data_IF_399372812755
#
_entry.id   IF_399372812755
#
_cell.length_a   1.000
_cell.length_b   1.000
_cell.length_c   1.000
_cell.angle_alpha   90.00
_cell.angle_beta   90.00
_cell.angle_gamma   90.00
#
_symmetry.space_group_name_H-M   'P 1'
#
loop_
_entity.id
_entity.type
_entity.pdbx_description
1 polymer ?
#
# COMPACT_ATOMS: atom_id res chain seq x y z
N UNK A 1 -22.48 8.52 -26.51
CA UNK A 1 -20.76 7.66 -26.62
C UNK A 1 -19.62 9.21 -26.10
N UNK A 2 -19.65 10.41 -26.54
CA UNK A 2 -18.99 11.15 -25.84
C UNK A 2 -18.89 11.80 -24.60
N UNK A 3 -20.62 11.48 -24.11
CA UNK A 3 -21.31 12.09 -22.96
C UNK A 3 -20.73 10.57 -21.81
N UNK A 4 -20.85 9.53 -22.38
CA UNK A 4 -20.54 8.50 -21.19
C UNK A 4 -19.26 8.34 -21.00
N UNK A 5 -18.08 8.11 -22.03
CA UNK A 5 -17.04 8.71 -21.76
C UNK A 5 -16.47 9.88 -20.52
N UNK A 6 -17.21 11.27 -20.70
CA UNK A 6 -17.13 12.20 -19.35
C UNK A 6 -17.54 11.73 -18.35
N UNK A 7 -18.66 10.56 -18.17
CA UNK A 7 -19.40 10.12 -17.22
C UNK A 7 -18.27 9.58 -16.30
N UNK A 8 -17.37 8.25 -17.04
CA UNK A 8 -16.94 7.49 -16.97
C UNK A 8 -15.91 7.99 -16.31
N UNK A 9 -15.12 9.16 -16.80
CA UNK A 9 -13.37 9.78 -16.29
C UNK A 9 -14.10 10.58 -15.33
N UNK A 10 -15.56 11.11 -15.40
CA UNK A 10 -16.18 12.15 -13.54
C UNK A 10 -16.10 11.10 -12.62
N UNK A 11 -16.62 9.63 -13.05
CA UNK A 11 -16.80 8.45 -12.13
C UNK A 11 -15.06 7.86 -11.46
N UNK A 12 -14.17 7.69 -12.50
CA UNK A 12 -12.84 7.42 -12.36
C UNK A 12 -12.05 8.64 -11.27
N UNK A 13 -12.49 9.92 -11.17
CA UNK A 13 -12.00 11.09 -11.16
C UNK A 13 -12.45 11.48 -9.33
N UNK A 14 -13.48 10.49 -9.42
CA UNK A 14 -14.13 10.75 -7.59
C UNK A 14 -14.41 9.37 -7.16
N UNK A 15 -13.63 8.07 -7.25
CA UNK A 15 -13.79 7.51 -6.16
C UNK A 15 -12.13 7.61 -5.34
N UNK A 16 -12.92 8.19 -3.70
CA UNK A 16 -11.82 8.50 -2.70
C UNK A 16 -10.84 7.11 -3.03
N UNK A 17 -9.64 7.33 -2.85
CA UNK A 17 -9.24 6.23 -2.25
C UNK A 17 -8.69 5.95 -0.99
N UNK A 18 -9.05 4.79 -0.40
CA UNK A 18 -9.32 4.51 0.71
C UNK A 18 -7.53 4.10 1.17
N UNK A 19 -7.14 5.51 2.11
CA UNK A 19 -5.77 5.11 2.23
C UNK A 19 -5.97 4.43 4.18
N UNK A 20 -4.75 3.70 4.22
CA UNK A 20 -5.42 3.16 5.28
C UNK A 20 -3.48 4.27 6.39
N UNK A 21 -4.12 4.27 7.32
CA UNK A 21 -3.21 4.14 8.45
C UNK A 21 -2.61 3.58 9.45
N UNK A 22 -1.17 3.91 9.42
CA UNK A 22 -0.99 2.66 10.21
C UNK A 22 -0.64 2.83 11.64
N UNK A 23 -0.90 2.14 12.66
CA UNK A 23 -0.83 2.90 14.22
C UNK A 23 -0.11 1.22 14.98
N UNK A 24 -0.02 1.56 16.09
CA UNK A 24 0.76 0.30 16.83
C UNK A 24 -0.29 -0.87 16.86
N UNK A 25 -1.38 -0.29 16.96
CA UNK A 25 -2.46 -1.84 17.06
C UNK A 25 -3.17 -2.09 16.06
N UNK A 26 -2.56 -1.63 14.81
CA UNK A 26 -3.18 -1.86 13.38
C UNK A 26 -2.88 -1.31 12.47
N UNK A 27 -4.31 -1.60 11.35
CA UNK A 27 -4.68 -0.75 10.03
C UNK A 27 -5.44 0.27 10.60
N UNK A 28 -5.56 1.66 10.49
CA UNK A 28 -6.87 2.11 10.15
C UNK A 28 -7.21 2.53 9.03
N UNK A 29 -8.63 1.62 8.35
CA UNK A 29 -9.25 2.42 7.20
C UNK A 29 -10.73 2.87 7.25
N UNK A 30 -10.26 4.25 6.80
CA UNK A 30 -11.93 4.88 7.53
C UNK A 30 -11.89 5.10 9.17
N UNK A 31 -13.17 4.76 9.33
CA UNK A 31 -13.93 3.97 10.60
C UNK A 31 -12.99 2.69 11.28
N UNK A 32 -12.83 1.88 10.31
CA UNK A 32 -12.73 0.50 10.57
C UNK A 32 -11.06 0.23 11.47
N UNK A 33 -11.07 -0.08 12.20
CA UNK A 33 -9.73 -0.83 12.82
C UNK A 33 -9.26 -2.12 12.59
N UNK A 34 -8.62 -2.65 11.55
CA UNK A 34 -8.21 -3.93 11.76
C UNK A 34 -6.75 -4.17 12.07
N UNK A 35 -6.74 -5.31 12.85
CA UNK A 35 -4.98 -6.06 13.69
C UNK A 35 -4.72 -6.44 12.22
N UNK A 36 -4.82 -6.99 11.10
CA UNK A 36 -4.39 -7.73 10.23
C UNK A 36 -5.05 -6.95 8.71
N UNK A 37 -4.33 -6.62 7.61
CA UNK A 37 -4.78 -6.62 6.60
C UNK A 37 -4.66 -8.29 5.87
N UNK A 38 -5.41 -8.84 5.16
CA UNK A 38 -5.37 -10.01 4.34
C UNK A 38 -5.92 -9.45 2.93
N UNK A 39 -5.18 -9.76 1.86
CA UNK A 39 -5.47 -9.60 0.38
C UNK A 39 -4.47 -9.80 -0.52
N UNK A 40 -4.86 -9.54 -1.92
CA UNK A 40 -3.72 -9.45 -2.80
C UNK A 40 -3.20 -7.64 -2.68
N UNK A 41 -1.60 -7.94 -2.95
CA UNK A 41 -1.13 -6.39 -3.36
C UNK A 41 -0.87 -6.28 -5.21
N UNK A 42 -2.14 -5.51 -5.37
CA UNK A 42 -2.50 -5.61 -7.10
C UNK A 42 -1.30 -4.36 -7.90
N UNK A 43 -0.29 -3.93 -6.99
CA UNK A 43 0.90 -3.27 -7.40
C UNK A 43 1.41 -2.56 -6.51
N UNK A 44 2.67 -1.88 -6.69
CA UNK A 44 2.85 -1.00 -5.40
C UNK A 44 4.41 -0.20 -6.62
N UNK A 45 4.61 1.38 -6.26
CA UNK A 45 5.18 2.14 -6.74
C UNK A 45 6.14 2.99 -5.25
N UNK A 46 7.10 3.64 -6.41
CA UNK A 46 8.00 4.37 -5.12
C UNK A 46 7.22 5.77 -5.64
N UNK A 47 7.16 6.54 -3.82
CA UNK A 47 6.40 7.70 -3.57
C UNK A 47 7.56 8.72 -2.81
N UNK A 48 7.76 9.77 -2.90
CA UNK A 48 8.68 10.43 -2.40
C UNK A 48 8.23 12.04 -1.48
N UNK A 49 8.64 11.64 0.05
CA UNK A 49 7.87 12.56 0.83
C UNK A 49 9.03 13.53 1.46
N UNK A 50 8.69 14.81 1.69
CA UNK A 50 9.10 15.20 2.30
C UNK A 50 8.29 16.14 3.53
N UNK A 51 8.78 15.77 4.96
CA UNK A 51 8.20 16.02 6.67
C UNK A 51 8.86 17.35 6.58
N UNK A 52 8.12 18.63 7.12
CA UNK A 52 8.69 19.48 7.90
C UNK A 52 7.51 19.88 9.04
N UNK A 53 8.36 19.72 10.62
CA UNK A 53 7.86 19.95 11.42
C UNK A 53 6.46 18.64 11.76
N UNK A 54 6.69 17.67 11.46
CA UNK A 54 5.53 16.34 11.27
C UNK A 54 4.57 16.46 10.24
N UNK A 55 4.79 17.07 9.33
CA UNK A 55 3.21 17.25 8.57
C UNK A 55 4.19 17.43 7.09
N UNK A 56 3.12 16.85 6.03
CA UNK A 56 3.97 16.67 4.63
C UNK A 56 3.86 17.91 4.07
N UNK A 57 4.99 18.15 3.47
CA UNK A 57 4.95 19.78 2.83
C UNK A 57 5.27 19.25 1.21
N UNK A 58 5.20 18.17 1.17
CA UNK A 58 5.41 17.81 -0.37
C UNK A 58 5.50 16.05 -0.72
N UNK A 59 4.29 15.35 -1.96
CA UNK A 59 4.10 14.19 -1.65
C UNK A 59 4.24 14.25 -3.26
N UNK A 60 4.95 13.36 -3.79
CA UNK A 60 4.87 12.93 -5.34
C UNK A 60 4.07 11.96 -5.18
N UNK A 61 2.55 12.04 -5.64
CA UNK A 61 2.33 10.68 -6.54
C UNK A 61 2.06 10.11 -7.48
N UNK A 62 2.25 10.74 -8.38
CA UNK A 62 2.78 9.88 -10.00
C UNK A 62 3.76 11.12 -10.89
N UNK A 63 4.54 11.98 -10.34
CA UNK A 63 5.27 12.75 -11.22
C UNK A 63 4.80 14.55 -11.23
N UNK A 64 3.66 14.65 -10.50
CA UNK A 64 3.01 15.68 -10.19
C UNK A 64 4.36 16.98 -9.84
N UNK A 65 4.19 18.22 -10.37
CA UNK A 65 5.42 18.77 -10.27
C UNK A 65 5.47 19.42 -9.00
N UNK A 66 6.52 18.81 -8.45
CA UNK A 66 7.05 19.62 -7.02
C UNK A 66 6.87 21.57 -6.88
N UNK A 67 6.72 21.64 -6.07
CA UNK A 67 6.69 23.53 -6.11
C UNK A 67 8.22 24.10 -6.99
N UNK A 68 8.05 24.56 -7.63
CA UNK A 68 8.50 25.64 -8.71
C UNK A 68 8.97 24.67 -9.77
N UNK A 69 7.30 24.00 -9.92
CA UNK A 69 7.44 23.02 -12.03
C UNK A 69 8.77 22.26 -11.47
N UNK A 70 9.62 21.72 -11.30
CA UNK A 70 10.54 20.56 -10.92
C UNK A 70 10.28 19.46 -10.93
N UNK A 71 9.79 18.21 -11.71
CA UNK A 71 9.65 17.08 -11.67
C UNK A 71 10.70 16.24 -10.48
N UNK A 72 9.70 16.01 -9.35
CA UNK A 72 10.31 15.33 -8.21
C UNK A 72 11.73 13.99 -8.26
N UNK A 73 11.88 13.92 -9.61
CA UNK A 73 13.49 12.98 -9.67
C UNK A 73 14.47 13.75 -9.80
N UNK A 74 14.21 15.43 -10.20
CA UNK A 74 15.42 16.51 -10.31
C UNK A 74 15.60 17.53 -8.60
N UNK A 75 14.49 16.90 -7.76
CA UNK A 75 14.28 17.25 -6.94
C UNK A 75 15.66 17.02 -5.39
N UNK A 76 16.54 17.79 -5.45
CA UNK A 76 17.29 17.16 -4.17
C UNK A 76 17.15 17.55 -2.40
N UNK A 77 15.87 17.83 -2.10
CA UNK A 77 15.63 18.60 -1.20
C UNK A 77 16.02 17.94 0.19
N UNK A 78 16.88 18.69 0.84
CA UNK A 78 16.72 17.56 2.17
C UNK A 78 15.83 17.40 2.90
N UNK A 79 15.92 16.09 3.28
CA UNK A 79 14.78 15.29 4.03
C UNK A 79 13.66 14.94 3.24
N UNK A 80 13.89 14.79 1.84
CA UNK A 80 13.26 14.39 0.92
C UNK A 80 13.14 12.81 1.43
N UNK A 81 12.54 11.77 1.58
CA UNK A 81 12.54 10.17 2.16
C UNK A 81 11.66 9.58 0.68
N UNK A 82 12.23 8.53 0.58
CA UNK A 82 11.69 7.49 -0.67
C UNK A 82 10.66 6.65 0.35
N UNK A 83 9.42 6.30 -0.12
CA UNK A 83 8.51 5.08 0.90
C UNK A 83 7.76 4.77 -0.78
N UNK A 84 7.38 3.40 -0.11
CA UNK A 84 6.90 2.09 -1.08
C UNK A 84 4.89 2.95 -0.63
N UNK A 85 4.28 3.09 -1.72
CA UNK A 85 3.02 2.59 -1.90
C UNK A 85 2.12 1.83 -2.18
N UNK A 86 1.99 0.81 -1.64
CA UNK A 86 0.90 -0.53 -1.86
C UNK A 86 -0.30 -0.14 -2.37
N UNK A 87 -1.02 -0.80 -3.31
CA UNK A 87 -2.42 -0.84 -3.95
C UNK A 87 -3.01 -2.52 -3.57
N UNK A 88 -3.73 -2.22 -2.32
CA UNK A 88 -3.89 -4.06 -1.93
C UNK A 88 -5.40 -3.95 -1.92
N UNK A 89 -5.79 -5.04 -2.80
CA UNK A 89 -7.10 -5.34 -2.55
C UNK A 89 -7.55 -6.70 -1.64
N UNK A 90 -8.22 -6.33 -0.76
CA UNK A 90 -8.75 -6.98 0.28
C UNK A 90 -9.42 -8.26 -0.06
N UNK A 91 -9.03 -9.39 0.79
CA UNK A 91 -9.99 -10.60 0.35
C UNK A 91 -11.27 -10.51 1.34
N UNK A 92 -12.13 -11.19 0.36
CA UNK A 92 -13.54 -11.65 0.62
C UNK A 92 -13.42 -12.34 2.17
N UNK A 93 -14.85 -11.57 2.44
CA UNK A 93 -15.16 -12.25 3.84
C UNK A 93 -15.26 -11.29 4.86
N UNK A 94 -14.52 -10.48 5.29
CA UNK A 94 -13.65 -9.61 6.01
C UNK A 94 -14.81 -8.21 6.21
N UNK A 95 -14.23 -7.54 7.06
CA UNK A 95 -14.88 -6.30 7.45
C UNK A 95 -14.64 -4.84 6.60
N UNK A 96 -13.79 -5.23 5.20
CA UNK A 96 -13.34 -4.63 4.55
C UNK A 96 -13.36 -5.35 3.07
N UNK A 97 -14.31 -6.30 2.97
CA UNK A 97 -14.64 -6.86 1.86
C UNK A 97 -14.50 -6.39 0.64
N UNK A 98 -13.55 -6.54 -0.39
CA UNK A 98 -13.27 -6.54 -1.78
C UNK A 98 -12.90 -5.21 -1.84
N UNK A 99 -12.61 -4.38 -0.79
CA UNK A 99 -12.40 -2.70 -0.58
C UNK A 99 -10.39 -2.49 -1.15
N UNK A 100 -10.56 -1.67 -2.49
CA UNK A 100 -9.49 -1.61 -2.78
C UNK A 100 -8.72 -0.37 -1.71
N UNK A 101 -7.64 -0.53 -0.58
CA UNK A 101 -6.86 -0.07 -0.32
C UNK A 101 -5.60 0.32 -0.24
N UNK A 102 -5.05 2.11 0.15
CA UNK A 102 -3.99 2.40 -0.24
C UNK A 102 -3.18 2.35 0.95
N UNK A 103 -1.85 1.90 1.14
CA UNK A 103 -1.29 1.64 2.58
C UNK A 103 0.07 2.26 2.24
N UNK A 104 0.60 3.57 2.48
CA UNK A 104 2.12 3.88 2.27
C UNK A 104 2.84 3.39 3.07
N UNK A 105 4.07 2.83 3.45
CA UNK A 105 4.78 2.46 4.15
C UNK A 105 6.19 3.08 4.88
N UNK A 106 6.31 2.88 5.92
CA UNK A 106 7.35 3.83 6.62
C UNK A 106 8.74 2.93 6.14
N UNK A 107 9.59 3.42 6.41
CA UNK A 107 10.69 3.34 6.58
C UNK A 107 11.73 1.81 6.21
N UNK A 108 11.03 1.71 7.39
CA UNK A 108 10.86 -0.33 8.24
C UNK A 108 10.46 -1.04 7.63
N UNK A 109 9.25 -0.80 7.49
CA UNK A 109 8.07 -1.15 6.67
C UNK A 109 8.56 -1.62 5.09
N UNK A 110 9.00 -0.39 4.53
CA UNK A 110 9.53 -0.48 3.03
C UNK A 110 10.34 -1.56 2.82
N UNK A 111 11.84 -1.38 3.87
CA UNK A 111 12.63 -2.99 3.73
C UNK A 111 11.99 -3.84 3.99
N UNK A 112 11.00 -4.56 4.97
CA UNK A 112 10.04 -5.72 4.78
C UNK A 112 9.50 -6.29 3.64
N UNK A 113 8.74 -5.15 3.16
CA UNK A 113 7.87 -5.12 1.73
C UNK A 113 9.15 -5.65 0.68
N UNK A 114 10.57 -5.34 0.90
CA UNK A 114 11.35 -5.43 -0.49
C UNK A 114 12.03 -6.70 -0.16
N UNK A 115 12.44 -7.07 1.10
CA UNK A 115 13.19 -8.40 1.53
C UNK A 115 11.84 -9.68 1.20
N UNK A 116 10.13 -9.22 1.76
CA UNK A 116 8.98 -10.30 1.18
C UNK A 116 9.03 -10.24 -0.36
N UNK A 117 9.02 -9.48 -1.42
CA UNK A 117 9.58 -9.43 -2.67
C UNK A 117 10.27 -9.91 -3.23
N UNK A 118 11.14 -9.44 -2.46
CA UNK A 118 12.38 -10.70 -3.08
C UNK A 118 12.53 -12.41 -2.86
N UNK A 119 12.17 -12.40 -1.78
CA UNK A 119 11.45 -13.96 -1.41
C UNK A 119 11.05 -14.85 -2.28
N UNK A 120 9.51 -13.96 -2.69
CA UNK A 120 8.81 -14.49 -3.44
C UNK A 120 9.32 -14.53 -4.81
N UNK A 121 10.01 -13.64 -5.49
CA UNK A 121 10.90 -13.58 -6.87
C UNK A 121 11.93 -14.96 -6.57
N UNK A 122 12.84 -15.07 -5.68
CA UNK A 122 13.35 -16.33 -5.28
C UNK A 122 12.52 -17.64 -5.50
N UNK A 123 11.51 -17.48 -5.08
CA UNK A 123 10.36 -18.70 -4.88
C UNK A 123 9.63 -19.06 -6.91
N UNK A 124 10.13 -17.92 -7.45
CA UNK A 124 9.38 -17.62 -8.74
C UNK A 124 7.88 -17.22 -8.55
N UNK A 125 7.34 -16.66 -7.57
CA UNK A 125 6.06 -16.21 -7.33
C UNK A 125 6.48 -14.84 -7.82
N UNK A 126 5.13 -13.72 -8.28
CA UNK A 126 5.05 -12.19 -7.96
C UNK A 126 4.12 -11.82 -6.80
N UNK A 127 4.33 -10.77 -6.51
CA UNK A 127 3.66 -9.66 -5.13
C UNK A 127 2.49 -10.36 -5.63
N UNK A 128 1.69 -9.78 -6.99
CA UNK A 128 0.27 -9.48 -7.13
C UNK A 128 -0.62 -11.12 -7.25
N UNK A 129 0.62 -12.06 -7.30
CA UNK A 129 -0.46 -13.71 -7.46
C UNK A 129 -0.70 -14.32 -6.21
N UNK A 130 0.10 -13.67 -5.31
CA UNK A 130 -0.35 -14.21 -3.78
C UNK A 130 -1.28 -13.24 -3.40
N UNK A 131 -1.86 -14.21 -1.98
CA UNK A 131 -2.82 -13.70 -0.77
C UNK A 131 -1.82 -13.32 0.05
N UNK A 132 -1.45 -11.87 0.57
CA UNK A 132 -0.65 -11.60 1.17
C UNK A 132 -1.27 -11.53 2.84
N UNK A 133 -0.89 -11.41 3.80
CA UNK A 133 -1.10 -11.01 5.11
C UNK A 133 -0.35 -10.49 5.58
N UNK A 134 -0.53 -9.03 6.07
CA UNK A 134 -0.24 -8.23 6.59
C UNK A 134 -0.20 -7.60 8.16
N UNK A 135 0.48 -7.62 8.54
CA UNK A 135 0.44 -7.39 10.19
C UNK A 135 1.21 -5.91 11.12
N UNK A 136 0.78 -5.88 12.14
CA UNK A 136 1.39 -4.55 12.37
C UNK A 136 2.31 -4.91 13.95
N UNK A 137 3.85 -4.62 13.76
CA UNK A 137 4.25 -5.05 14.94
C UNK A 137 4.80 -3.61 15.83
N UNK A 138 4.21 -3.48 17.02
CA UNK A 138 4.11 -1.97 17.94
C UNK A 138 6.13 -1.89 18.14
N UNK A 139 6.09 -1.15 18.13
CA UNK A 139 7.84 -1.03 18.03
C UNK A 139 8.00 0.31 19.14
N UNK A 140 6.82 0.42 20.12
CA UNK A 140 6.91 1.32 21.20
C UNK A 140 6.94 2.82 20.88
N UNK A 141 5.55 3.37 20.20
CA UNK A 141 5.24 4.78 19.64
C UNK A 141 4.69 4.09 18.13
N UNK A 142 5.36 3.50 17.23
CA UNK A 142 4.57 3.34 15.90
C UNK A 142 4.97 1.73 15.88
N UNK A 143 4.28 1.73 14.45
CA UNK A 143 3.86 0.10 13.93
C UNK A 143 4.46 0.32 12.68
N UNK A 144 5.57 -1.49 12.75
CA UNK A 144 6.01 -1.93 12.03
C UNK A 144 5.19 -2.54 10.93
N UNK A 145 5.25 -2.95 9.74
CA UNK A 145 4.26 -3.55 9.18
C UNK A 145 5.97 -4.77 8.88
N UNK A 146 4.77 -6.24 9.05
CA UNK A 146 5.34 -7.81 8.20
C UNK A 146 4.27 -8.02 7.43
N UNK A 147 5.12 -9.21 6.30
CA UNK A 147 4.73 -9.40 5.10
C UNK A 147 4.79 -10.86 5.22
N UNK A 148 3.95 -11.81 5.36
CA UNK A 148 3.67 -13.09 5.01
C UNK A 148 2.86 -13.59 4.05
N UNK A 149 3.45 -14.70 3.39
CA UNK A 149 1.82 -15.15 2.21
C UNK A 149 0.91 -15.93 3.19
N UNK A 150 -0.09 -15.42 2.65
CA UNK A 150 -0.75 -16.22 3.20
C UNK A 150 -0.76 -17.79 2.76
N UNK A 151 -0.61 -18.76 3.36
CA UNK A 151 -0.32 -20.58 3.55
C UNK A 151 -1.65 -20.56 4.03
N UNK A 152 -2.55 -20.46 3.82
CA UNK A 152 -3.44 -21.49 3.95
C UNK A 152 -3.09 -22.88 4.35
N UNK A 153 -3.05 -23.33 5.77
CA UNK A 153 -2.69 -24.97 5.31
C UNK A 153 -3.52 -25.57 4.15
N UNK A 154 -2.40 -26.26 4.01
CA UNK A 154 -2.58 -27.38 2.61
C UNK A 154 -3.76 -27.52 2.20
N UNK A 155 -5.19 -27.04 1.12
CA UNK A 155 -6.14 -27.40 1.01
C UNK A 155 -6.06 -29.13 0.34
N UNK A 156 -6.39 -30.04 1.79
CA UNK A 156 -5.91 -31.22 1.44
C UNK A 156 -6.62 -31.65 0.10
N UNK A 157 -5.84 -32.68 -0.64
CA UNK A 157 -6.33 -32.95 -2.01
C UNK A 157 -7.08 -33.12 -2.45
N UNK A 158 -7.88 -32.61 -3.95
CA UNK A 158 -9.05 -32.60 -4.60
C UNK A 158 -8.60 -34.27 -5.40
N UNK A 159 -9.22 -35.36 -4.43
CA UNK A 159 -9.35 -36.24 -5.13
C UNK A 159 -11.02 -36.65 -4.88
N UNK A 160 -11.44 -36.81 -6.83
CA UNK A 160 -12.22 -37.51 -7.29
C UNK A 160 -12.63 -36.84 -8.60
#
# INVERSE_FOLDING_TARGET
MRDDIKLLEEAFQHTPRRFARVLPAGFVVGEQTCPVLRGTIRGWKLVRKLFRGGRVVCSNDDGVEGERSRRCEACKRDGCSPRIRLRIQTDPGGSLDGAEIHLELNFSSCRNFLNYAHELAMARLEVEEVVSVLSVVNRVGWGEIIFEVDRQPDGCPLNH
#
